data_IF_255047507969
#
_entry.id   IF_255047507969
#
_cell.length_a   1.000
_cell.length_b   1.000
_cell.length_c   1.000
_cell.angle_alpha   90.00
_cell.angle_beta   90.00
_cell.angle_gamma   90.00
#
_symmetry.space_group_name_H-M   'P 1'
#
loop_
_entity.id
_entity.type
_entity.pdbx_description
1 polymer ?
#
# COMPACT_ATOMS: atom_id res chain seq x y z
N UNK A 1 -12.40 -11.36 -11.45
CA UNK A 1 -12.27 -12.44 -10.43
C UNK A 1 -10.26 -12.03 -10.16
N UNK A 2 -10.36 -12.39 -8.92
CA UNK A 2 -9.10 -12.93 -8.36
C UNK A 2 -8.74 -14.24 -8.91
N UNK A 3 -7.61 -14.29 -9.85
CA UNK A 3 -7.95 -15.33 -10.67
C UNK A 3 -6.59 -16.54 -9.87
N UNK A 4 -6.28 -15.99 -8.75
CA UNK A 4 -5.45 -16.84 -7.13
C UNK A 4 -5.07 -15.90 -6.45
N UNK A 5 -4.65 -16.20 -5.77
CA UNK A 5 -4.40 -15.81 -4.40
C UNK A 5 -3.24 -15.74 -4.35
N UNK A 6 -2.03 -14.77 -4.90
CA UNK A 6 -0.51 -14.74 -4.88
C UNK A 6 0.16 -13.77 -3.63
N UNK A 7 1.33 -14.30 -3.32
CA UNK A 7 2.45 -13.35 -2.39
C UNK A 7 3.33 -13.04 -3.03
N UNK A 8 3.12 -11.63 -3.27
CA UNK A 8 4.64 -10.68 -3.71
C UNK A 8 5.32 -10.26 -3.13
N UNK A 9 6.50 -10.48 -2.60
CA UNK A 9 8.00 -9.72 -2.34
C UNK A 9 7.99 -8.40 -2.88
N UNK A 10 7.87 -7.44 -2.41
CA UNK A 10 7.89 -5.96 -2.98
C UNK A 10 9.69 -5.98 -2.23
N UNK A 11 10.33 -4.89 -2.78
CA UNK A 11 12.08 -4.64 -2.45
C UNK A 11 11.58 -3.27 -1.87
N UNK A 12 11.90 -3.16 -0.81
CA UNK A 12 11.44 -2.43 0.14
C UNK A 12 12.67 -0.83 0.43
N UNK A 13 13.82 -1.89 0.10
CA UNK A 13 14.97 -0.70 -0.03
C UNK A 13 15.76 0.56 -0.51
N UNK A 14 14.35 0.79 -1.69
CA UNK A 14 14.65 1.96 -2.10
C UNK A 14 13.71 2.72 -1.83
N UNK A 15 12.68 2.68 -0.81
CA UNK A 15 11.81 3.13 -0.85
C UNK A 15 12.12 4.27 0.28
N UNK A 16 11.81 5.64 0.43
CA UNK A 16 12.28 6.60 0.70
C UNK A 16 11.84 6.45 2.52
N UNK A 17 12.60 6.61 3.86
CA UNK A 17 12.40 6.67 4.74
C UNK A 17 11.42 7.11 5.43
N UNK A 18 10.74 6.14 6.19
CA UNK A 18 9.04 6.75 6.93
C UNK A 18 9.11 8.11 8.31
N UNK A 19 8.59 8.89 8.22
CA UNK A 19 8.24 9.69 9.57
C UNK A 19 7.44 9.26 10.36
N UNK A 20 7.60 9.87 11.52
CA UNK A 20 6.75 9.36 12.66
C UNK A 20 5.08 9.82 12.19
N UNK A 21 4.34 8.96 12.97
CA UNK A 21 2.71 9.17 12.44
C UNK A 21 2.37 9.22 11.09
N UNK A 22 3.23 8.20 10.12
CA UNK A 22 3.41 8.55 8.65
C UNK A 22 2.01 7.51 8.53
N UNK A 23 1.11 8.49 7.64
CA UNK A 23 -0.23 7.41 7.47
C UNK A 23 -0.09 6.57 5.98
N UNK A 24 -0.49 5.29 5.91
CA UNK A 24 -0.46 4.23 5.48
C UNK A 24 -1.98 3.86 4.63
N UNK A 25 -2.12 3.38 3.60
CA UNK A 25 -3.14 2.59 3.41
C UNK A 25 -3.46 1.89 2.24
N UNK A 26 -4.16 0.97 2.81
CA UNK A 26 -4.28 -0.26 2.13
C UNK A 26 -5.86 0.01 0.77
N UNK A 27 -5.76 0.36 -0.64
CA UNK A 27 -6.42 -0.01 -1.76
C UNK A 27 -6.95 -1.15 -2.35
N UNK A 28 -8.41 -1.11 -2.83
CA UNK A 28 -8.50 -2.02 -3.51
C UNK A 28 -8.38 -1.09 -5.03
N UNK A 29 -7.84 -1.69 -5.82
CA UNK A 29 -7.88 -1.05 -7.20
C UNK A 29 -7.86 -1.91 -8.58
N UNK A 30 -8.62 -1.32 -9.19
CA UNK A 30 -8.46 -2.33 -10.63
C UNK A 30 -7.36 -2.98 -11.03
N UNK A 31 -7.67 -4.20 -11.83
CA UNK A 31 -6.22 -5.43 -11.98
C UNK A 31 -5.21 -4.59 -12.89
N UNK A 32 -5.56 -3.01 -13.53
CA UNK A 32 -4.35 -2.38 -14.16
C UNK A 32 -3.77 -1.08 -13.53
N UNK A 33 -4.30 -1.31 -11.80
CA UNK A 33 -3.82 -0.49 -11.17
C UNK A 33 -4.93 1.01 -11.01
N UNK A 34 -4.11 2.00 -10.53
CA UNK A 34 -4.98 3.26 -10.66
C UNK A 34 -4.15 4.15 -11.99
N UNK A 35 -5.70 4.24 -12.56
CA UNK A 35 -5.28 5.70 -13.80
C UNK A 35 -4.96 6.93 -13.42
N UNK A 36 -4.49 6.83 -12.13
CA UNK A 36 -3.80 8.67 -11.90
C UNK A 36 -2.60 8.50 -11.09
N UNK A 37 -2.09 7.03 -11.14
CA UNK A 37 -0.92 6.83 -10.40
C UNK A 37 -1.07 7.07 -8.94
N UNK A 38 -1.93 7.58 -8.44
CA UNK A 38 -2.38 7.53 -6.52
C UNK A 38 -3.59 6.76 -6.60
N UNK A 39 -3.55 6.40 -5.18
CA UNK A 39 -4.56 5.63 -4.80
C UNK A 39 -6.00 6.00 -5.07
N UNK A 40 -7.06 5.52 -5.63
CA UNK A 40 -8.00 6.08 -6.40
C UNK A 40 -9.57 5.01 -6.04
N UNK A 41 -9.29 3.49 -5.76
CA UNK A 41 -10.58 2.70 -5.23
C UNK A 41 -10.39 2.77 -3.29
N UNK A 42 -11.77 2.16 -2.97
CA UNK A 42 -12.03 2.24 -1.73
C UNK A 42 -10.62 1.66 -0.72
N UNK A 43 -10.65 2.44 0.34
CA UNK A 43 -9.88 2.08 1.30
C UNK A 43 -9.80 1.31 2.46
N UNK A 44 -9.61 0.15 2.00
CA UNK A 44 -9.81 -1.22 3.03
C UNK A 44 -9.15 -1.17 4.19
N UNK A 45 -7.99 -0.60 4.80
CA UNK A 45 -7.17 -0.39 5.56
C UNK A 45 -6.43 1.12 5.50
N UNK A 46 -6.04 1.28 7.14
CA UNK A 46 -5.36 2.53 7.39
C UNK A 46 -4.64 2.04 8.81
N UNK A 47 -3.36 2.60 8.69
CA UNK A 47 -2.46 2.56 9.88
C UNK A 47 -1.58 3.91 9.87
N UNK A 48 -0.63 3.63 11.02
CA UNK A 48 0.51 4.60 11.06
C UNK A 48 1.45 4.04 12.00
N UNK A 49 2.67 4.41 11.20
CA UNK A 49 3.58 4.20 12.01
C UNK A 49 4.28 4.70 13.20
N UNK A 50 4.46 3.46 13.78
CA UNK A 50 4.85 3.91 15.20
C UNK A 50 6.77 3.63 15.43
N UNK A 51 7.61 4.39 16.11
CA UNK A 51 8.55 4.21 16.56
C UNK A 51 8.46 2.79 16.87
N UNK A 52 9.47 1.78 16.31
CA UNK A 52 10.09 0.51 17.09
C UNK A 52 10.88 0.76 18.32
N UNK A 53 10.08 0.34 19.42
CA UNK A 53 10.92 0.54 21.06
C UNK A 53 11.97 -0.40 21.17
#
# INVERSE_FOLDING_TARGET
>A
MIDQARTVRLNVGNLPQTGPNQLFEITLEPATGSPTGRPTGPVLMKGTTSTAL
#
